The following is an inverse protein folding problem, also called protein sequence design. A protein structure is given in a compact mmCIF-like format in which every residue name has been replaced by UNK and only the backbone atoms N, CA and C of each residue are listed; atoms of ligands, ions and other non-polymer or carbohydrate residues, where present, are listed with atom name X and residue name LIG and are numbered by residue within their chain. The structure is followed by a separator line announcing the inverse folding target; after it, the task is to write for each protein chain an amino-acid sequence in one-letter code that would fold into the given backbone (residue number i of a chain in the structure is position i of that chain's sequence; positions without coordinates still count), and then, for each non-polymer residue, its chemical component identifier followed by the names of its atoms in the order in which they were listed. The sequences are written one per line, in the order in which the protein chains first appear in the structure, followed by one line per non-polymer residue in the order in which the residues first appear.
data_IF_109073034772
#
_entry.id   IF_109073034772
#
_cell.length_a   1.000
_cell.length_b   1.000
_cell.length_c   1.000
_cell.angle_alpha   90.00
_cell.angle_beta   90.00
_cell.angle_gamma   90.00
#
_symmetry.space_group_name_H-M   'P 1'
#
loop_
_entity.id
_entity.type
_entity.pdbx_description
1 polymer ?
#
# COMPACT_ATOMS: atom_id res chain seq x y z
N UNK A 1 -20.20 -21.23 25.99
CA UNK A 1 -18.79 -19.92 26.03
C UNK A 1 -17.62 -20.89 25.85
N UNK A 2 -16.89 -20.73 24.23
CA UNK A 2 -15.38 -20.66 24.38
C UNK A 2 -14.68 -19.42 24.67
N UNK A 3 -13.70 -19.70 25.70
CA UNK A 3 -12.68 -18.26 25.58
C UNK A 3 -11.52 -18.70 24.76
N UNK A 4 -11.28 -17.23 24.03
CA UNK A 4 -10.26 -17.26 23.23
C UNK A 4 -8.97 -17.66 23.70
N UNK A 5 -8.18 -18.74 23.05
CA UNK A 5 -7.22 -19.33 24.07
C UNK A 5 -5.99 -17.98 23.17
N UNK A 6 -5.73 -17.13 24.22
CA UNK A 6 -4.19 -16.53 24.03
C UNK A 6 -3.26 -17.05 23.60
N UNK A 7 -3.07 -16.74 21.85
CA UNK A 7 -1.48 -17.44 21.22
C UNK A 7 -1.04 -16.22 21.22
N UNK A 8 0.04 -16.41 22.60
CA UNK A 8 1.19 -15.12 22.57
C UNK A 8 2.21 -15.97 21.63
N UNK A 9 2.87 -15.31 20.70
CA UNK A 9 3.80 -15.57 20.36
C UNK A 9 5.04 -15.81 20.69
N UNK A 10 5.31 -17.16 20.54
CA UNK A 10 6.19 -18.19 21.30
C UNK A 10 7.91 -17.26 21.10
N UNK A 11 8.44 -16.71 22.04
CA UNK A 11 9.74 -16.49 21.75
C UNK A 11 10.51 -14.61 20.81
N UNK A 12 10.91 -13.49 21.50
CA UNK A 12 11.38 -13.02 20.64
C UNK A 12 12.55 -13.49 20.20
N UNK A 13 12.10 -13.23 18.66
CA UNK A 13 13.04 -13.04 17.29
C UNK A 13 14.17 -11.65 17.80
N UNK A 14 15.39 -11.71 17.84
CA UNK A 14 16.50 -10.78 17.90
C UNK A 14 16.45 -10.21 16.75
N UNK A 15 15.91 -9.00 16.75
CA UNK A 15 15.53 -8.43 15.61
C UNK A 15 16.81 -7.39 15.29
N UNK A 16 17.78 -7.97 13.94
CA UNK A 16 18.93 -7.10 13.78
C UNK A 16 18.67 -5.65 13.92
N UNK A 17 19.25 -4.54 14.24
CA UNK A 17 19.01 -2.82 13.95
C UNK A 17 19.31 -2.43 12.75
N UNK A 18 19.51 -3.70 11.85
CA UNK A 18 19.62 -3.15 10.38
C UNK A 18 18.59 -2.86 9.66
N UNK A 19 17.98 -1.39 8.86
CA UNK A 19 17.37 -1.35 8.13
C UNK A 19 16.24 -2.74 7.44
N UNK A 20 15.20 -3.14 7.17
CA UNK A 20 14.91 -3.94 6.69
C UNK A 20 15.11 -3.64 5.16
N UNK A 21 15.00 -4.76 4.89
CA UNK A 21 15.62 -5.02 3.50
C UNK A 21 14.10 -4.37 2.34
N UNK A 22 14.00 -4.85 0.79
CA UNK A 22 12.99 -4.68 0.10
C UNK A 22 12.03 -6.14 0.58
N UNK A 23 12.51 -7.06 0.84
CA UNK A 23 11.67 -8.20 0.78
C UNK A 23 11.17 -8.24 2.13
N UNK A 24 11.73 -7.72 3.00
CA UNK A 24 10.86 -7.76 4.40
C UNK A 24 10.25 -6.92 4.49
N UNK A 25 10.26 -5.77 3.47
CA UNK A 25 9.20 -4.80 4.07
C UNK A 25 7.92 -5.03 2.99
N UNK A 26 8.33 -5.61 1.90
CA UNK A 26 7.01 -5.97 1.04
C UNK A 26 6.55 -6.92 1.81
N UNK A 27 6.98 -8.22 2.33
CA UNK A 27 6.06 -8.95 3.21
C UNK A 27 5.66 -8.30 4.40
N UNK A 28 6.18 -7.34 5.34
CA UNK A 28 4.90 -6.63 6.21
C UNK A 28 4.25 -6.18 5.52
N UNK A 29 4.03 -5.29 4.34
CA UNK A 29 3.35 -4.61 3.41
C UNK A 29 2.10 -5.81 3.30
N UNK A 30 2.55 -6.74 2.57
CA UNK A 30 1.34 -7.82 2.38
C UNK A 30 0.99 -8.24 3.63
N UNK A 31 1.46 -8.79 4.37
CA UNK A 31 0.50 -9.00 6.45
C UNK A 31 -0.23 -8.15 6.82
N UNK A 32 0.45 -6.86 6.29
CA UNK A 32 -1.01 -5.28 6.83
C UNK A 32 -2.21 -5.67 5.71
N UNK A 33 -1.99 -5.93 4.87
CA UNK A 33 -3.01 -6.24 3.39
C UNK A 33 -3.82 -7.49 4.36
N UNK A 34 -2.81 -8.38 4.59
CA UNK A 34 -3.93 -9.93 4.47
C UNK A 34 -4.69 -9.56 6.33
N UNK A 35 -3.99 -8.50 7.21
CA UNK A 35 -4.31 -8.56 8.33
C UNK A 35 -5.89 -7.78 7.97
N UNK A 36 -6.23 -6.49 7.54
CA UNK A 36 -7.04 -5.54 7.49
C UNK A 36 -7.99 -6.23 6.13
N UNK A 37 -7.47 -7.56 5.82
CA UNK A 37 -8.80 -8.14 4.66
C UNK A 37 -9.78 -9.13 5.44
N UNK A 38 -8.75 -9.73 6.08
CA UNK A 38 -9.65 -10.55 7.31
C UNK A 38 -10.39 -10.36 8.30
N UNK A 39 -9.85 -8.94 8.73
CA UNK A 39 -10.39 -8.76 10.21
C UNK A 39 -11.56 -7.65 9.64
N UNK A 40 -11.49 -6.84 8.51
CA UNK A 40 -12.12 -5.62 8.16
C UNK A 40 -12.57 -5.80 6.74
N UNK A 41 -13.14 -6.84 5.76
CA UNK A 41 -13.53 -7.16 5.05
C UNK A 41 -13.85 -6.50 3.84
N UNK A 42 -15.48 -5.55 4.53
CA UNK A 42 -15.21 -4.66 3.34
C UNK A 42 -14.31 -3.13 2.86
N UNK A 43 -13.19 -3.75 3.26
CA UNK A 43 -11.93 -2.94 3.07
C UNK A 43 -10.99 -4.11 2.05
N UNK A 44 -11.25 -4.76 1.77
CA UNK A 44 -10.21 -5.89 1.66
C UNK A 44 -9.98 -5.44 -0.35
N UNK A 45 -11.01 -5.08 -0.77
CA UNK A 45 -10.55 -4.58 -2.12
C UNK A 45 -9.83 -3.26 -2.39
N UNK A 46 -10.26 -2.67 -1.47
CA UNK A 46 -9.00 -1.07 -1.26
C UNK A 46 -8.27 -1.59 -0.57
N UNK A 47 -7.85 -2.30 -0.02
CA UNK A 47 -6.00 -2.59 0.81
C UNK A 47 -5.58 -3.46 -0.56
N UNK A 48 -6.01 -3.92 -0.91
CA UNK A 48 -5.32 -4.82 -2.32
C UNK A 48 -4.45 -3.58 -3.50
N UNK A 49 -5.94 -2.98 -3.98
CA UNK A 49 -5.49 -2.28 -4.60
C UNK A 49 -4.25 -1.15 -4.16
N UNK A 50 -4.83 -0.78 -3.07
CA UNK A 50 -3.54 0.56 -2.45
C UNK A 50 -2.41 0.08 -2.13
N UNK A 51 -2.03 -1.01 -2.29
CA UNK A 51 -0.75 -2.13 -2.28
C UNK A 51 -0.12 -2.40 -3.12
N UNK A 52 -0.95 -2.64 -4.37
CA UNK A 52 0.04 -2.86 -5.75
C UNK A 52 -0.07 -1.69 -6.33
N UNK A 53 -1.45 -0.46 -6.25
CA UNK A 53 -1.10 0.92 -7.09
C UNK A 53 -0.32 1.69 -6.52
N UNK A 54 0.59 1.91 -5.22
CA UNK A 54 1.41 2.80 -4.65
C UNK A 54 0.57 4.15 -4.80
N UNK A 55 -0.98 3.82 -4.54
CA UNK A 55 -1.59 5.72 -4.61
C UNK A 55 -1.46 6.01 -3.36
N UNK A 56 -1.58 7.48 -3.22
CA UNK A 56 -2.55 8.28 -1.97
C UNK A 56 -3.38 7.94 -1.36
N UNK A 57 -3.71 7.58 -0.01
CA UNK A 57 -4.86 6.97 0.13
C UNK A 57 -6.15 7.96 0.14
N UNK A 58 -5.83 9.34 -0.38
CA UNK A 58 -6.87 10.12 -0.77
C UNK A 58 -6.90 10.14 -1.79
N UNK A 59 -6.30 9.68 -3.20
CA UNK A 59 -6.70 9.27 -4.04
C UNK A 59 -7.76 8.06 -4.46
N UNK A 60 -7.26 6.96 -3.50
CA UNK A 60 -7.99 5.72 -3.39
C UNK A 60 -9.37 6.08 -3.12
N UNK A 61 -9.63 7.07 -2.13
CA UNK A 61 -11.07 7.40 -1.52
C UNK A 61 -11.78 8.40 -3.09
N UNK A 62 -11.26 8.69 -4.01
CA UNK A 62 -11.77 9.56 -4.80
C UNK A 62 -12.31 8.90 -6.37
N UNK A 63 -13.04 8.12 -6.30
CA UNK A 63 -13.92 6.99 -7.53
C UNK A 63 -13.45 7.56 -8.86
N UNK A 64 -13.65 9.15 -9.11
CA UNK A 64 -13.87 9.96 -10.06
C UNK A 64 -12.53 10.49 -10.82
N UNK A 65 -11.56 9.88 -9.84
CA UNK A 65 -10.23 10.04 -10.54
C UNK A 65 -9.79 8.81 -10.89
N UNK A 66 -10.31 7.82 -11.17
CA UNK A 66 -10.24 6.25 -11.64
C UNK A 66 -10.88 6.26 -12.90
N UNK A 67 -10.54 5.97 -14.18
CA UNK A 67 -11.00 5.75 -15.28
C UNK A 67 -10.78 5.10 -15.98
N UNK A 68 -11.74 3.86 -16.66
CA UNK A 68 -11.12 2.75 -17.48
C UNK A 68 -11.49 3.07 -18.72
N UNK A 69 -9.75 3.23 -19.01
CA UNK A 69 -9.70 3.39 -20.83
C UNK A 69 -10.31 2.70 -21.66
N UNK A 70 -10.03 1.13 -21.41
CA UNK A 70 -9.84 0.14 -21.91
C UNK A 70 -10.36 -1.67 -20.88
N UNK A 71 -10.64 -2.73 -21.47
CA UNK A 71 -10.73 -3.80 -20.90
C UNK A 71 -9.54 -4.00 -19.88
N UNK A 72 -8.12 -3.94 -20.23
CA UNK A 72 -6.95 -3.77 -19.96
C UNK A 72 -6.21 -2.94 -19.25
N UNK A 73 -6.92 -1.91 -19.09
CA UNK A 73 -6.28 -0.59 -18.90
C UNK A 73 -6.96 0.38 -18.07
N UNK A 74 -6.80 1.29 -16.88
CA UNK A 74 -7.09 2.19 -16.42
C UNK A 74 -6.51 3.91 -16.34
N UNK A 75 -7.00 4.68 -16.38
CA UNK A 75 -6.15 5.94 -16.04
C UNK A 75 -6.68 6.76 -14.75
N UNK A 76 -5.62 7.14 -13.99
CA UNK A 76 -5.91 7.69 -12.60
C UNK A 76 -4.99 9.09 -13.00
N UNK A 77 -5.57 9.91 -12.01
CA UNK A 77 -5.65 11.52 -12.05
C UNK A 77 -5.20 11.43 -10.31
N UNK A 78 -3.60 11.81 -10.09
CA UNK A 78 -3.29 12.06 -9.08
C UNK A 78 -3.53 13.42 -8.63
N UNK A 79 -4.01 13.56 -7.25
CA UNK A 79 -4.57 14.62 -6.61
C UNK A 79 -4.00 15.96 -6.73
N UNK A 80 -2.08 15.85 -6.87
CA UNK A 80 -1.46 17.24 -6.48
C UNK A 80 -0.51 17.44 -7.80
N UNK A 81 -0.40 16.53 -8.90
CA UNK A 81 -0.03 16.43 -9.91
C UNK A 81 -0.66 16.32 -11.50
N UNK A 82 -0.39 17.04 -12.57
CA UNK A 82 -1.39 16.71 -13.47
C UNK A 82 -0.72 15.72 -14.60
N UNK A 83 0.38 14.70 -14.06
CA UNK A 83 0.87 13.77 -14.60
C UNK A 83 0.01 12.57 -14.56
N UNK A 84 -1.22 12.29 -15.74
CA UNK A 84 -2.03 10.87 -15.49
C UNK A 84 -1.13 9.69 -15.36
N UNK A 85 -1.74 8.68 -14.41
CA UNK A 85 -0.96 7.35 -14.83
C UNK A 85 -1.51 6.93 -15.51
N UNK A 86 -1.44 5.66 -16.24
CA UNK A 86 -2.18 4.68 -17.15
C UNK A 86 -1.54 3.13 -16.19
N UNK A 87 -2.39 2.56 -15.80
CA UNK A 87 -2.14 1.34 -15.39
C UNK A 87 -2.88 0.53 -15.90
N UNK A 88 -2.16 -0.88 -16.31
CA UNK A 88 -2.82 -2.23 -16.47
C UNK A 88 -3.30 -2.55 -15.37
N UNK A 89 -4.69 -3.15 -15.51
CA UNK A 89 -5.26 -3.99 -14.19
C UNK A 89 -4.55 -4.89 -13.64
N UNK A 90 -3.84 -6.07 -14.62
CA UNK A 90 -2.92 -6.83 -13.69
C UNK A 90 -2.15 -6.38 -13.07
N UNK A 91 -1.35 -5.24 -13.13
CA UNK A 91 -0.12 -4.61 -12.13
C UNK A 91 -0.65 -3.97 -11.38
N UNK A 92 -2.01 -3.75 -11.22
CA UNK A 92 -2.85 -3.39 -9.73
C UNK A 92 -3.31 -4.67 -8.83
N UNK A 93 -3.22 -5.92 -9.47
CA UNK A 93 -3.58 -7.17 -8.53
C UNK A 93 -5.49 -6.79 -9.29
N UNK A 94 -5.52 -6.33 -10.68
CA UNK A 94 -6.99 -6.45 -10.72
C UNK A 94 -7.11 -7.21 -12.10
N UNK A 95 -8.17 -7.79 -12.27
CA UNK A 95 -7.74 -8.92 -13.26
C UNK A 95 -8.75 -8.17 -14.99
N UNK A 96 -9.64 -7.59 -15.15
CA UNK A 96 -10.11 -6.43 -15.76
C UNK A 96 -11.22 -5.48 -15.52
N UNK A 97 -11.36 -4.61 -16.02
CA UNK A 97 -12.73 -4.16 -16.36
C UNK A 97 -13.63 -3.82 -15.27
N UNK A 98 -13.95 -5.16 -15.50
CA UNK A 98 -15.35 -6.03 -14.74
C UNK A 98 -15.18 -6.29 -13.52
N UNK A 99 -13.77 -6.89 -12.96
CA UNK A 99 -13.87 -6.89 -11.63
C UNK A 99 -12.99 -5.73 -11.03
N UNK A 100 -12.77 -4.19 -11.59
CA UNK A 100 -13.39 -3.45 -11.20
C UNK A 100 -14.24 -2.37 -10.55
N UNK A 101 -15.21 -3.11 -10.83
CA UNK A 101 -16.56 -2.05 -10.84
C UNK A 101 -17.03 -2.37 -9.34
N UNK A 102 -16.93 -3.21 -8.41
CA UNK A 102 -17.02 -3.04 -7.15
C UNK A 102 -16.19 -2.38 -6.80
N UNK A 103 -14.99 -2.54 -6.99
CA UNK A 103 -13.74 -1.61 -6.23
C UNK A 103 -13.94 -0.08 -6.18
N UNK A 104 -14.56 0.27 -7.30
CA UNK A 104 -14.90 1.74 -7.67
C UNK A 104 -16.54 2.00 -6.83
N UNK A 105 -16.97 0.98 -6.59
CA UNK A 105 -18.17 1.26 -5.70
C UNK A 105 -18.42 1.47 -4.01
N UNK A 106 -16.94 0.57 -3.61
CA UNK A 106 -16.02 0.65 -2.09
C UNK A 106 -15.54 1.55 -2.35
N UNK A 107 -14.80 2.24 -3.05
CA UNK A 107 -14.40 3.49 -3.28
C UNK A 107 -15.53 4.78 -3.12
N UNK A 108 -16.17 4.93 -3.25
CA UNK A 108 -17.35 5.85 -3.69
C UNK A 108 -18.53 5.32 -1.92
N UNK A 109 -18.22 4.50 -1.12
CA UNK A 109 -19.33 4.43 -0.39
C UNK A 109 -18.30 4.25 1.24
N UNK A 110 -17.46 3.47 1.18
CA UNK A 110 -16.33 3.57 2.43
C UNK A 110 -15.78 4.86 3.00
N UNK A 111 -15.99 4.94 4.14
CA UNK A 111 -15.33 5.71 4.58
C UNK A 111 -13.65 6.44 4.82
N UNK A 112 -13.13 6.96 4.21
CA UNK A 112 -11.51 7.49 4.57
C UNK A 112 -11.07 6.98 5.92
N UNK A 113 -11.57 7.57 6.70
CA UNK A 113 -11.37 7.15 8.27
C UNK A 113 -11.01 6.66 8.66
N UNK A 114 -12.30 5.49 8.57
CA UNK A 114 -12.17 4.20 9.07
C UNK A 114 -11.52 3.21 8.03
N UNK A 115 -10.78 3.15 6.99
CA UNK A 115 -9.89 3.16 6.28
C UNK A 115 -8.33 3.14 6.78
N UNK A 116 -8.15 4.41 7.41
CA UNK A 116 -6.92 5.04 8.03
C UNK A 116 -7.02 4.31 10.11
N UNK A 117 -8.18 3.81 10.11
CA UNK A 117 -8.18 3.75 11.44
C UNK A 117 -7.75 1.40 11.43
N UNK A 118 -8.22 1.17 10.50
CA UNK A 118 -8.01 -0.03 10.06
C UNK A 118 -6.88 -0.57 9.92
N UNK A 119 -6.03 0.45 9.10
CA UNK A 119 -4.56 0.11 8.89
C UNK A 119 -3.64 0.79 10.05
N UNK A 120 -4.05 1.57 10.81
CA UNK A 120 -3.26 1.74 11.97
C UNK A 120 -3.46 0.69 13.07
N UNK A 121 -4.72 0.39 13.12
CA UNK A 121 -4.99 -0.89 13.86
C UNK A 121 -3.94 -2.13 13.80
N UNK A 122 -4.30 -2.77 11.93
CA UNK A 122 -3.36 -3.13 11.64
C UNK A 122 -1.71 -3.59 11.78
N UNK A 123 -1.05 -2.27 11.64
CA UNK A 123 0.25 -2.05 11.80
C UNK A 123 0.80 -2.11 13.33
N UNK A 124 -0.15 -1.71 14.23
CA UNK A 124 -0.08 -1.89 15.92
C UNK A 124 -0.55 -3.48 16.07
N UNK A 125 -1.32 -4.13 15.79
CA UNK A 125 -1.78 -5.29 16.02
C UNK A 125 -0.79 -6.90 15.69
N UNK A 126 0.06 -6.06 14.19
CA UNK A 126 0.86 -7.36 13.82
C UNK A 126 2.44 -6.87 13.90
N UNK A 127 2.73 -5.29 13.95
CA UNK A 127 3.83 -4.89 13.80
C UNK A 127 4.82 -4.21 14.97
N UNK A 128 3.87 -3.60 15.96
CA UNK A 128 4.26 -2.72 16.61
C UNK A 128 5.49 -3.01 17.48
N UNK A 129 5.39 -4.25 18.03
CA UNK A 129 7.08 -4.57 18.71
C UNK A 129 7.91 -5.11 17.97
N UNK A 130 8.23 -5.17 16.53
CA UNK A 130 8.87 -5.59 15.27
C UNK A 130 9.63 -3.93 14.95
N UNK A 131 8.75 -2.98 14.89
CA UNK A 131 9.01 -1.72 15.14
C UNK A 131 9.53 -0.94 15.93
N UNK A 132 9.12 -0.89 16.83
CA UNK A 132 9.33 -0.07 18.15
C UNK A 132 10.69 -0.34 18.83
N UNK A 133 11.19 -1.58 18.69
CA UNK A 133 12.53 -2.38 19.16
C UNK A 133 13.13 -2.30 18.44
N UNK A 134 13.12 -1.85 17.41
CA UNK A 134 14.04 -1.12 16.19
C UNK A 134 14.59 0.47 16.12
N UNK A 135 13.57 1.23 16.56
CA UNK A 135 13.35 2.85 16.55
C UNK A 135 12.61 3.24 15.56
N UNK A 136 11.92 2.48 15.26
CA UNK A 136 11.29 2.61 14.07
C UNK A 136 9.72 3.24 14.23
N UNK A 137 9.44 4.90 12.97
CA UNK A 137 8.47 5.44 13.54
C UNK A 137 7.17 4.20 13.04
N UNK A 138 5.87 4.78 13.57
CA UNK A 138 4.61 4.34 12.99
C UNK A 138 4.15 4.01 11.70
N UNK A 139 4.27 2.99 10.78
CA UNK A 139 4.04 3.01 9.32
C UNK A 139 3.09 3.57 9.44
N UNK A 140 2.60 4.68 8.14
CA UNK A 140 1.13 5.22 7.85
C UNK A 140 0.83 4.75 6.30
N UNK A 141 -0.57 4.72 6.31
CA UNK A 141 -0.96 4.16 4.87
C UNK A 141 0.10 4.98 3.62
N UNK A 142 0.86 5.86 3.69
CA UNK A 142 1.89 6.54 2.58
C UNK A 142 2.97 5.13 2.35
N UNK A 143 2.86 4.05 3.29
CA UNK A 143 4.02 3.06 3.79
C UNK A 143 3.93 1.84 2.08
N UNK A 144 2.27 1.75 1.26
CA UNK A 144 2.54 1.10 0.60
C UNK A 144 2.72 1.51 -0.95
N UNK A 145 2.92 2.78 -0.73
CA UNK A 145 3.58 4.16 -1.82
C UNK A 145 5.35 3.58 -2.47
N UNK A 146 5.37 3.81 -0.77
CA UNK A 146 7.26 4.02 -0.61
C UNK A 146 7.67 2.23 -0.52
N UNK A 147 6.93 1.15 -0.61
CA UNK A 147 7.21 -0.31 -0.47
C UNK A 147 7.17 -0.70 -2.36
N UNK A 148 6.26 0.12 -2.86
CA UNK A 148 5.51 -0.33 -4.24
C UNK A 148 7.38 0.46 -5.19
N UNK A 149 7.33 1.70 -5.12
CA UNK A 149 8.53 2.70 -5.57
C UNK A 149 9.78 1.52 -5.26
N UNK A 150 9.79 1.02 -4.26
CA UNK A 150 11.54 -0.16 -3.68
C UNK A 150 11.36 -1.37 -4.39
N UNK A 151 9.83 -1.62 -4.53
CA UNK A 151 9.78 -2.96 -5.45
C UNK A 151 10.24 -3.01 -7.25
N UNK A 152 9.83 -1.38 -7.92
CA UNK A 152 9.82 -1.50 -8.86
C UNK A 152 11.04 -1.10 -9.35
N UNK A 153 11.82 -0.37 -8.44
CA UNK A 153 13.52 -0.14 -8.47
C UNK A 153 14.43 -1.34 -8.42
N UNK A 154 14.01 -2.43 -7.20
CA UNK A 154 14.72 -3.46 -7.30
C UNK A 154 14.84 -4.51 -8.79
N UNK A 155 13.15 -4.26 -9.51
CA UNK A 155 12.68 -5.14 -10.93
C UNK A 155 13.81 -4.45 -11.80
N UNK A 156 14.44 -3.27 -11.76
CA UNK A 156 15.17 -2.45 -12.41
C UNK A 156 14.69 -1.70 -13.00
N UNK A 157 13.46 -0.97 -12.95
CA UNK A 157 12.78 0.13 -13.57
C UNK A 157 13.61 1.02 -13.53
N UNK A 158 13.59 1.84 -14.45
CA UNK A 158 14.28 3.21 -14.14
C UNK A 158 13.56 4.74 -13.68
N UNK A 159 14.13 5.55 -12.82
CA UNK A 159 13.96 6.38 -12.45
C UNK A 159 12.07 7.14 -12.48
N UNK A 160 12.45 7.58 -13.89
CA UNK A 160 11.65 7.97 -15.23
C UNK A 160 9.92 7.26 -15.19
N UNK A 161 10.48 5.93 -15.30
CA UNK A 161 9.64 4.98 -15.26
C UNK A 161 8.88 4.72 -13.92
N UNK A 162 9.24 4.55 -12.97
CA UNK A 162 8.79 4.66 -11.42
C UNK A 162 8.12 5.98 -11.42
N UNK A 163 8.45 7.31 -11.77
CA UNK A 163 8.19 8.27 -11.54
C UNK A 163 6.47 8.62 -12.22
N UNK A 164 6.53 8.22 -13.59
CA UNK A 164 5.30 7.88 -14.58
C UNK A 164 4.41 7.09 -13.53
N UNK A 165 4.92 5.65 -13.16
CA UNK A 165 3.81 4.80 -12.58
C UNK A 165 3.41 5.42 -11.62
N UNK A 166 4.51 6.24 -10.35
CA UNK A 166 3.70 6.64 -9.33
C UNK A 166 2.94 7.90 -9.29
N UNK A 167 2.81 8.45 -10.21
CA UNK A 167 2.30 9.86 -10.67
C UNK A 167 3.02 10.88 -9.97
N UNK A 168 4.11 11.29 -10.05
CA UNK A 168 5.49 11.84 -9.55
C UNK A 168 5.55 12.56 -11.15
N UNK A 169 5.80 14.37 -10.84
CA UNK A 169 6.11 15.24 -11.84
C UNK A 169 7.50 15.31 -11.92
N UNK A 170 8.08 14.88 -10.80
CA UNK A 170 9.76 14.89 -10.39
C UNK A 170 10.48 13.89 -9.98
N UNK A 171 11.54 13.48 -11.18
CA UNK A 171 12.46 12.52 -10.80
C UNK A 171 13.13 12.02 -9.40
N UNK A 172 13.46 13.45 -9.08
CA UNK A 172 14.16 13.84 -7.63
C UNK A 172 12.96 13.51 -6.43
N UNK A 173 11.90 13.75 -6.42
CA UNK A 173 11.38 13.07 -5.22
C UNK A 173 11.03 12.23 -5.18
N UNK A 174 11.72 10.58 -6.06
CA UNK A 174 11.50 9.53 -5.86
C UNK A 174 13.17 8.92 -4.96
N UNK A 175 13.94 10.43 -4.61
CA UNK A 175 15.21 9.92 -3.89
C UNK A 175 14.95 9.92 -2.84
N UNK A 176 14.09 11.01 -2.18
CA UNK A 176 13.43 10.52 -1.24
C UNK A 176 12.85 9.26 -0.36
N UNK A 177 11.81 9.02 -1.38
CA UNK A 177 11.76 7.75 -1.51
C UNK A 177 12.34 6.51 -1.36
N UNK A 178 13.33 6.64 -2.62
CA UNK A 178 14.37 5.34 -2.65
C UNK A 178 15.49 5.46 -1.37
N UNK A 179 16.17 6.48 -0.93
CA UNK A 179 16.85 6.79 0.34
C UNK A 179 16.50 6.76 1.42
N UNK A 180 14.97 6.79 1.59
CA UNK A 180 14.33 7.27 3.10
C UNK A 180 14.46 5.83 3.55
N UNK A 181 15.34 5.62 4.77
CA UNK A 181 14.51 4.79 5.73
C UNK A 181 13.17 4.46 6.23
N UNK A 182 12.56 3.63 5.65
CA UNK A 182 11.45 3.61 6.32
C UNK A 182 10.49 4.25 7.90
N UNK A 183 11.66 4.31 8.35
CA UNK A 183 11.31 4.37 9.78
C UNK A 183 12.32 4.64 10.62
N UNK A 184 12.94 5.95 9.90
CA UNK A 184 13.69 6.81 10.94
C UNK A 184 12.71 8.05 11.38
#
# INVERSE_FOLDING_TARGET
MITPKNILPTAPIMISAEPLNISELSTVADEICNFISNYRPEFANLVQLHRHSGCRVKELFQPTRWKVESNVSLLVHPQKHNAVRNLRFVDIGVQDAAAFVPILADMARLPLRQYERAFSAAVRGAYIYRLYENGYATPSTHMFRHVKIKELSAQGWEKEQIATWIGEKSVQNLDYYLNSQFFK
#
